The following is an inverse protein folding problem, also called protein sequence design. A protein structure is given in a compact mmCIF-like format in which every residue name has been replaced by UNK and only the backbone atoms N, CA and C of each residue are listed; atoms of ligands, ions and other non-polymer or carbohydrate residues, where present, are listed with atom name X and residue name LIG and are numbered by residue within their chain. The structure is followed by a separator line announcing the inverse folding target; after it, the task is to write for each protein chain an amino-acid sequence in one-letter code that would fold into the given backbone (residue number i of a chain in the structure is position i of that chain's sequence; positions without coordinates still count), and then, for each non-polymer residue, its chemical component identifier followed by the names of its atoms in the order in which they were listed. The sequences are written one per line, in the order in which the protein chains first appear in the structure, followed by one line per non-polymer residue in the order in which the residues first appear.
data_IF_320853752748
#
_entry.id   IF_320853752748
#
_cell.length_a   1.000
_cell.length_b   1.000
_cell.length_c   1.000
_cell.angle_alpha   90.00
_cell.angle_beta   90.00
_cell.angle_gamma   90.00
#
_symmetry.space_group_name_H-M   'P 1'
#
loop_
_entity.id
_entity.type
_entity.pdbx_description
1 polymer ?
#
# COMPACT_ATOMS: atom_id res chain seq x y z
N UNK A 1 -21.25 -13.59 -9.63
CA UNK A 1 -20.64 -11.68 -9.59
C UNK A 1 -19.47 -12.00 -9.54
N UNK A 2 -18.85 -11.57 -10.42
CA UNK A 2 -16.83 -11.32 -10.63
C UNK A 2 -17.20 -9.83 -9.71
N UNK A 3 -16.28 -10.01 -8.35
CA UNK A 3 -15.61 -8.85 -7.54
C UNK A 3 -15.31 -8.21 -8.80
N UNK A 4 -15.22 -6.59 -8.94
CA UNK A 4 -14.62 -6.20 -10.02
C UNK A 4 -13.71 -5.65 -8.99
N UNK A 5 -12.04 -5.49 -8.99
CA UNK A 5 -11.08 -5.15 -8.00
C UNK A 5 -11.07 -3.72 -8.64
N UNK A 6 -11.18 -2.76 -7.07
CA UNK A 6 -10.83 -1.17 -7.80
C UNK A 6 -9.87 -0.68 -8.40
N UNK A 7 -9.99 0.39 -9.43
CA UNK A 7 -8.88 0.90 -10.32
C UNK A 7 -7.62 1.41 -9.70
N UNK A 8 -7.91 1.77 -8.22
CA UNK A 8 -6.51 1.69 -7.65
C UNK A 8 -5.95 0.19 -7.10
N UNK A 9 -6.37 -0.48 -7.16
CA UNK A 9 -5.24 -1.82 -7.07
C UNK A 9 -4.65 -2.40 -8.21
N UNK A 10 -5.67 -2.33 -9.72
CA UNK A 10 -5.98 -2.44 -10.58
C UNK A 10 -3.94 -1.96 -11.36
N UNK A 11 -4.28 -0.35 -10.52
CA UNK A 11 -2.91 0.42 -11.33
C UNK A 11 -1.48 -0.49 -10.47
N UNK A 12 -1.90 -0.49 -9.05
CA UNK A 12 -0.46 -1.32 -8.44
C UNK A 12 -0.45 -2.89 -8.28
N UNK A 13 -0.91 -3.29 -9.21
CA UNK A 13 -1.19 -4.88 -8.87
C UNK A 13 0.06 -5.56 -8.78
N UNK A 14 0.33 -4.74 -10.07
CA UNK A 14 1.70 -5.78 -10.97
C UNK A 14 3.02 -5.35 -10.72
N UNK A 15 2.90 -4.41 -9.74
CA UNK A 15 4.10 -3.79 -9.36
C UNK A 15 4.81 -4.43 -7.81
N UNK A 16 6.23 -5.19 -8.07
CA UNK A 16 6.93 -5.28 -6.98
C UNK A 16 7.86 -4.12 -6.84
N UNK A 17 8.15 -3.21 -6.28
CA UNK A 17 9.06 -2.27 -6.15
C UNK A 17 10.68 -2.67 -6.05
N UNK A 18 11.59 -1.66 -5.89
CA UNK A 18 12.74 -1.59 -5.97
C UNK A 18 13.56 -2.40 -4.83
N UNK A 19 12.66 -2.31 -3.51
CA UNK A 19 13.07 -2.99 -2.11
C UNK A 19 12.40 -4.70 -2.52
N UNK A 20 11.83 -4.89 -2.92
CA UNK A 20 11.04 -6.16 -2.90
C UNK A 20 9.73 -6.33 -2.22
N UNK A 21 9.25 -4.87 -2.12
CA UNK A 21 7.79 -4.66 -1.52
C UNK A 21 6.64 -4.50 -2.61
N UNK A 22 6.05 -5.13 -2.19
CA UNK A 22 4.67 -5.36 -3.62
C UNK A 22 3.53 -4.35 -3.09
N UNK A 23 3.54 -3.15 -3.93
CA UNK A 23 2.67 -2.20 -4.18
C UNK A 23 1.03 -2.54 -3.72
N UNK A 24 0.51 -3.81 -4.10
CA UNK A 24 -0.31 -3.90 -4.18
C UNK A 24 -1.21 -4.16 -2.89
N UNK A 25 -0.02 -4.41 -1.89
CA UNK A 25 -0.12 -4.79 -0.83
C UNK A 25 -0.21 -2.90 0.14
N UNK A 26 0.07 -2.38 -0.18
CA UNK A 26 0.22 -0.79 0.40
C UNK A 26 -0.92 0.07 0.47
N UNK A 27 -1.58 -0.31 1.38
CA UNK A 27 -2.58 0.22 1.64
C UNK A 27 -2.68 2.49 1.14
N UNK A 28 -1.80 2.79 0.63
CA UNK A 28 -1.66 3.66 -0.10
C UNK A 28 -1.52 3.44 -1.30
N UNK A 29 -1.19 2.86 -1.75
CA UNK A 29 -0.99 2.34 -3.56
C UNK A 29 -2.32 1.78 -3.48
N UNK A 30 -3.00 0.21 -3.62
CA UNK A 30 -4.15 -0.37 -3.66
C UNK A 30 -5.26 0.12 -3.24
N UNK A 31 -5.65 1.61 -3.14
CA UNK A 31 -6.34 2.33 -2.14
C UNK A 31 -7.31 1.87 -0.81
N UNK A 32 -6.62 1.22 -0.45
CA UNK A 32 -7.41 0.97 1.08
C UNK A 32 -7.57 1.76 2.15
N UNK A 33 -6.63 2.57 2.36
CA UNK A 33 -6.67 4.14 3.31
C UNK A 33 -7.88 4.71 2.63
N UNK A 34 -7.81 5.20 1.32
CA UNK A 34 -8.52 6.04 0.64
C UNK A 34 -10.08 5.45 1.30
N UNK A 35 -10.50 3.96 0.57
CA UNK A 35 -11.72 3.60 0.83
C UNK A 35 -12.06 3.59 2.14
N UNK A 36 -11.34 3.44 3.68
CA UNK A 36 -11.64 3.11 4.32
C UNK A 36 -11.77 4.37 4.99
N UNK A 37 -11.51 5.27 4.85
CA UNK A 37 -11.80 6.83 5.56
C UNK A 37 -12.75 7.15 4.79
N UNK A 38 -13.02 7.24 3.29
CA UNK A 38 -14.62 7.55 3.02
C UNK A 38 -15.37 6.60 3.77
N UNK A 39 -15.42 4.99 3.67
CA UNK A 39 -17.13 4.29 4.65
C UNK A 39 -16.77 5.20 6.01
N UNK A 40 -15.62 5.45 6.83
CA UNK A 40 -16.05 6.21 7.98
C UNK A 40 -16.07 7.32 7.87
N UNK A 41 -16.12 8.43 6.68
CA UNK A 41 -16.79 9.21 7.00
C UNK A 41 -18.09 9.22 6.63
N UNK A 42 -18.68 8.62 6.13
CA UNK A 42 -20.32 7.95 5.61
C UNK A 42 -20.67 7.53 6.98
N UNK A 43 -19.87 6.77 7.80
CA UNK A 43 -20.02 5.73 9.04
C UNK A 43 -20.92 7.35 10.05
N UNK A 44 -19.50 7.88 10.60
CA UNK A 44 -19.99 9.08 11.01
C UNK A 44 -21.05 10.20 11.15
N UNK A 45 -20.97 10.70 9.68
CA UNK A 45 -22.24 11.21 8.87
C UNK A 45 -23.38 10.67 9.26
N UNK A 46 -23.98 9.29 8.83
CA UNK A 46 -25.01 8.54 9.29
C UNK A 46 -25.49 8.36 10.50
N UNK A 47 -24.32 7.79 11.32
CA UNK A 47 -25.04 8.08 12.53
C UNK A 47 -24.55 9.92 13.57
N UNK A 48 -24.90 10.68 13.27
CA UNK A 48 -24.83 11.77 13.42
C UNK A 48 -23.81 12.20 14.27
N UNK A 49 -22.94 12.20 14.62
CA UNK A 49 -21.11 11.98 15.30
C UNK A 49 -21.72 13.10 16.28
N UNK A 50 -21.78 15.00 15.29
CA UNK A 50 -22.15 15.68 16.16
C UNK A 50 -22.89 15.70 17.89
N UNK A 51 -24.05 14.68 17.40
CA UNK A 51 -25.05 14.86 18.40
C UNK A 51 -24.59 13.62 19.80
N UNK A 52 -23.53 12.76 19.43
CA UNK A 52 -23.06 11.99 20.70
C UNK A 52 -21.78 12.09 20.36
N UNK A 53 -20.90 12.92 20.14
CA UNK A 53 -19.62 12.73 20.71
C UNK A 53 -18.85 13.49 21.68
N UNK A 54 -17.87 12.90 22.76
CA UNK A 54 -17.27 13.57 23.46
C UNK A 54 -17.24 15.01 23.36
N UNK A 55 -17.70 16.22 24.31
CA UNK A 55 -17.63 17.48 24.25
C UNK A 55 -16.35 18.56 23.90
N UNK A 56 -15.86 17.75 23.84
CA UNK A 56 -14.34 18.21 23.87
C UNK A 56 -13.73 17.60 22.58
N UNK A 57 -14.85 16.77 21.18
CA UNK A 57 -14.07 16.29 20.14
C UNK A 57 -14.51 16.99 19.30
N UNK A 58 -13.58 17.77 18.29
CA UNK A 58 -13.47 18.87 17.14
C UNK A 58 -13.97 18.08 16.06
N UNK A 59 -15.23 17.78 16.14
CA UNK A 59 -16.03 16.89 14.87
C UNK A 59 -15.65 17.71 13.56
N UNK A 60 -15.32 19.61 13.26
CA UNK A 60 -14.90 20.12 12.19
C UNK A 60 -13.49 20.10 11.67
N UNK A 61 -12.51 19.69 12.98
CA UNK A 61 -11.23 19.37 12.61
C UNK A 61 -11.29 18.25 12.05
N UNK A 62 -12.10 17.14 12.65
CA UNK A 62 -11.91 15.42 12.43
C UNK A 62 -12.63 15.36 10.40
N UNK A 63 -13.52 16.15 10.14
CA UNK A 63 -14.10 16.05 9.17
C UNK A 63 -13.07 16.46 7.91
N UNK A 64 -12.32 17.66 8.33
CA UNK A 64 -11.43 18.00 7.16
C UNK A 64 -10.43 17.04 7.40
N UNK A 65 -9.82 16.52 8.04
CA UNK A 65 -9.14 15.43 8.24
C UNK A 65 -8.95 14.47 7.36
N UNK A 66 -10.65 13.90 7.48
CA UNK A 66 -11.15 12.71 6.53
C UNK A 66 -11.08 12.76 5.23
N UNK A 67 -11.53 14.13 4.95
CA UNK A 67 -11.56 14.88 3.39
C UNK A 67 -10.10 14.90 2.88
N UNK A 68 -9.40 15.64 3.54
CA UNK A 68 -7.88 15.39 3.40
C UNK A 68 -7.09 14.41 3.00
N UNK A 69 -7.55 13.09 4.05
CA UNK A 69 -6.97 11.68 3.59
C UNK A 69 -8.00 11.33 2.18
N UNK A 70 -9.29 11.47 2.41
CA UNK A 70 -9.57 10.62 0.92
C UNK A 70 -9.32 11.28 -0.49
N UNK A 71 -8.71 12.97 -0.25
CA UNK A 71 -8.15 13.26 -1.01
C UNK A 71 -6.82 13.27 -1.54
N UNK A 72 -6.07 12.56 -0.60
CA UNK A 72 -4.86 12.11 -1.17
C UNK A 72 -4.76 11.41 -2.62
N UNK A 73 -3.90 12.03 -3.69
CA UNK A 73 -4.29 11.34 -5.16
C UNK A 73 -3.40 9.67 -4.79
N UNK A 74 -3.96 8.89 -5.42
CA UNK A 74 -3.72 7.44 -5.51
C UNK A 74 -1.93 7.85 -6.39
N UNK A 75 -1.21 6.46 -5.88
CA UNK A 75 -0.19 6.51 -5.71
C UNK A 75 0.25 5.40 -6.96
N UNK A 76 0.76 5.93 -8.38
CA UNK A 76 1.11 5.15 -8.99
C UNK A 76 2.08 4.09 -9.15
N UNK A 77 2.24 3.44 -8.18
CA UNK A 77 3.10 2.82 -7.22
C UNK A 77 4.85 2.70 -7.97
N UNK A 78 5.61 2.51 -7.28
CA UNK A 78 7.56 2.69 -7.12
C UNK A 78 7.87 2.50 -8.25
N UNK A 79 7.87 1.87 -9.25
CA UNK A 79 8.31 1.83 -10.74
C UNK A 79 7.56 2.67 -11.45
N UNK A 80 7.06 3.33 -11.59
CA UNK A 80 6.03 4.45 -12.15
C UNK A 80 6.24 6.30 -11.06
N UNK A 81 6.91 6.22 -10.68
CA UNK A 81 7.55 7.30 -9.68
C UNK A 81 6.84 7.47 -8.29
N UNK A 82 5.93 6.79 -7.95
CA UNK A 82 5.00 6.43 -6.72
C UNK A 82 5.73 6.59 -5.73
N UNK A 83 5.62 6.40 -4.16
CA UNK A 83 6.62 6.26 -2.73
C UNK A 83 7.86 7.28 -2.70
N UNK A 84 8.27 7.19 -2.20
CA UNK A 84 9.58 8.37 -1.58
C UNK A 84 10.38 8.85 -2.71
N UNK A 85 10.43 10.34 -3.00
CA UNK A 85 11.27 11.03 -3.90
C UNK A 85 12.33 10.67 -3.96
N UNK A 86 13.29 10.61 -2.80
CA UNK A 86 14.92 10.73 -3.05
C UNK A 86 15.10 9.30 -2.44
N UNK A 87 14.67 8.19 -3.12
CA UNK A 87 14.57 6.61 -2.64
C UNK A 87 16.34 6.51 -3.28
N UNK A 88 16.96 5.93 -2.49
CA UNK A 88 18.81 5.34 -2.71
C UNK A 88 18.38 4.34 -3.18
N UNK A 89 17.35 3.03 -2.69
CA UNK A 89 17.21 1.85 -3.38
C UNK A 89 16.77 1.76 -4.84
N UNK A 90 16.09 2.63 -5.22
CA UNK A 90 15.63 3.36 -6.28
C UNK A 90 16.51 3.48 -7.17
N UNK A 91 17.81 4.17 -7.14
CA UNK A 91 18.84 5.08 -7.94
C UNK A 91 19.80 3.96 -8.24
N UNK A 92 20.04 3.15 -6.63
CA UNK A 92 20.69 2.06 -7.23
C UNK A 92 20.12 1.09 -7.81
N UNK A 93 19.31 0.53 -7.97
CA UNK A 93 18.71 -0.54 -8.60
C UNK A 93 18.80 -0.37 -10.15
N UNK A 94 18.53 0.99 -10.13
CA UNK A 94 18.55 1.40 -11.66
C UNK A 94 19.98 1.88 -12.59
N UNK A 95 20.72 1.72 -11.47
CA UNK A 95 22.13 2.51 -11.72
C UNK A 95 22.77 1.03 -11.91
N UNK A 96 22.33 -0.18 -11.73
CA UNK A 96 22.59 -1.19 -12.18
C UNK A 96 21.67 -2.15 -13.16
N UNK A 97 20.68 -1.83 -13.51
CA UNK A 97 19.37 -2.69 -14.44
C UNK A 97 19.36 -3.51 -13.82
N UNK A 98 18.59 -3.59 -12.37
CA UNK A 98 17.87 -4.38 -11.64
C UNK A 98 16.62 -4.15 -11.32
N UNK A 99 15.32 -5.12 -11.75
CA UNK A 99 14.12 -5.24 -11.11
C UNK A 99 14.06 -4.15 -9.69
N UNK A 100 14.55 -5.43 -9.14
CA UNK A 100 15.07 -5.11 -7.82
C UNK A 100 15.78 -5.80 -6.90
N UNK A 101 16.08 -5.11 -5.17
CA UNK A 101 17.36 -5.60 -4.83
C UNK A 101 17.50 -7.38 -4.59
N UNK A 102 16.18 -7.90 -4.68
CA UNK A 102 16.55 -9.51 -4.60
C UNK A 102 17.36 -10.23 -6.22
N UNK A 103 17.20 -9.44 -6.77
CA UNK A 103 18.04 -10.06 -8.18
C UNK A 103 19.98 -9.62 -7.71
N UNK A 104 19.89 -8.70 -6.63
CA UNK A 104 21.49 -8.37 -6.55
C UNK A 104 22.33 -9.79 -5.92
N UNK A 105 23.75 -10.03 -7.12
CA UNK A 105 24.03 -10.90 -6.32
C UNK A 105 25.22 -10.37 -5.33
N UNK A 106 25.11 -9.07 -5.02
CA UNK A 106 25.94 -8.44 -3.82
C UNK A 106 25.28 -8.20 -2.89
N UNK A 107 24.41 -8.77 -2.75
CA UNK A 107 23.30 -8.39 -1.23
C UNK A 107 24.24 -8.30 0.03
N UNK A 108 24.81 -9.72 0.15
CA UNK A 108 25.56 -9.54 1.24
C UNK A 108 26.48 -8.66 1.59
N UNK A 109 26.86 -8.03 0.69
CA UNK A 109 28.45 -6.63 1.19
C UNK A 109 27.62 -5.46 0.28
N UNK A 110 25.98 -5.01 0.22
CA UNK A 110 25.43 -4.22 -0.32
C UNK A 110 25.77 -3.04 0.97
N UNK A 111 25.94 -1.62 1.02
CA UNK A 111 25.93 -0.91 1.35
C UNK A 111 24.88 -0.39 1.66
N UNK A 112 23.62 -0.61 1.31
CA UNK A 112 22.53 -0.24 1.23
C UNK A 112 21.51 -1.38 2.33
N UNK A 113 22.25 -2.38 2.50
CA UNK A 113 21.53 -3.47 2.98
C UNK A 113 20.80 -3.26 4.68
N UNK A 114 21.35 -2.49 5.17
CA UNK A 114 20.29 -2.01 6.71
C UNK A 114 19.37 -1.54 6.54
N UNK A 115 19.69 -0.43 5.27
CA UNK A 115 18.27 0.52 4.89
C UNK A 115 16.95 -0.83 4.40
N UNK A 116 17.27 -1.18 3.45
CA UNK A 116 16.64 -2.25 2.28
C UNK A 116 16.01 -3.18 4.07
N UNK A 117 16.82 -3.83 4.91
CA UNK A 117 16.04 -4.69 5.84
C UNK A 117 15.31 -3.90 6.63
N UNK A 118 15.73 -2.68 6.90
CA UNK A 118 14.71 -1.85 7.87
C UNK A 118 13.69 -1.89 7.05
N UNK A 119 13.15 -1.13 5.75
CA UNK A 119 12.58 -1.23 5.19
C UNK A 119 11.45 -2.31 5.04
N UNK A 120 12.35 -3.50 4.40
CA UNK A 120 11.48 -4.81 4.56
C UNK A 120 10.83 -5.26 5.83
N UNK A 121 11.40 -4.96 6.69
CA UNK A 121 10.82 -5.42 8.60
C UNK A 121 10.08 -4.90 8.56
N UNK A 122 9.91 -3.22 8.24
CA UNK A 122 8.40 -2.48 9.13
C UNK A 122 7.39 -2.80 7.99
N UNK A 123 7.78 -2.86 6.46
CA UNK A 123 6.64 -3.25 5.92
C UNK A 123 5.86 -4.74 6.11
N UNK A 124 7.00 -5.76 6.62
CA UNK A 124 6.29 -7.16 7.03
C UNK A 124 5.52 -6.96 8.38
N UNK A 125 5.76 -6.02 9.31
CA UNK A 125 4.98 -5.60 10.82
C UNK A 125 3.93 -4.66 10.05
N UNK A 126 3.90 -4.24 9.25
CA UNK A 126 2.36 -3.22 8.81
C UNK A 126 1.92 -4.67 7.85
N UNK A 127 1.98 -5.78 7.75
CA UNK A 127 1.11 -6.46 7.03
C UNK A 127 1.64 -6.71 5.42
N UNK A 128 2.50 -5.70 4.75
CA UNK A 128 2.98 -5.72 3.46
C UNK A 128 3.78 -6.88 3.08
N UNK A 129 3.52 -7.40 1.87
CA UNK A 129 4.24 -8.39 1.09
C UNK A 129 5.61 -8.48 0.53
N UNK A 130 6.34 -8.72 0.72
CA UNK A 130 8.00 -8.13 0.27
C UNK A 130 8.77 -10.04 -0.23
N UNK A 131 8.98 -9.62 -1.58
CA UNK A 131 9.73 -10.71 -1.93
C UNK A 131 10.97 -10.96 -1.60
N UNK A 132 11.18 -12.44 -1.33
CA UNK A 132 12.45 -13.00 -1.13
C UNK A 132 13.56 -13.22 -2.37
N UNK A 133 14.52 -12.89 -2.14
CA UNK A 133 15.81 -14.09 -3.12
C UNK A 133 14.99 -15.06 -3.90
N UNK A 134 15.26 -15.30 -4.99
CA UNK A 134 15.01 -16.98 -5.75
C UNK A 134 13.18 -17.05 -6.20
N UNK A 135 12.81 -16.12 -5.65
CA UNK A 135 11.05 -16.12 -6.55
C UNK A 135 10.69 -15.38 -7.26
N UNK A 136 10.32 -16.15 -8.49
CA UNK A 136 9.17 -15.15 -9.39
C UNK A 136 8.05 -14.05 -9.15
N UNK A 137 8.07 -13.23 -9.91
CA UNK A 137 6.70 -12.30 -9.90
C UNK A 137 5.69 -12.93 -9.83
N UNK A 138 5.56 -13.34 -11.09
CA UNK A 138 3.94 -13.77 -11.16
C UNK A 138 3.61 -14.83 -10.16
N UNK A 139 4.17 -15.61 -10.70
CA UNK A 139 3.81 -16.48 -8.96
C UNK A 139 3.61 -16.36 -7.65
N UNK A 140 4.33 -15.10 -7.35
CA UNK A 140 3.88 -14.00 -6.08
C UNK A 140 2.73 -13.23 -6.24
N UNK A 141 2.55 -13.14 -7.36
CA UNK A 141 1.13 -11.85 -7.48
C UNK A 141 0.14 -12.73 -7.46
N UNK A 142 0.03 -14.07 -8.02
CA UNK A 142 -1.07 -14.95 -8.21
C UNK A 142 -1.15 -15.23 -7.05
N UNK A 143 -0.13 -15.63 -5.77
CA UNK A 143 -0.15 -16.24 -4.63
C UNK A 143 -0.92 -15.35 -3.35
N UNK A 144 -0.40 -13.91 -3.70
CA UNK A 144 -0.75 -12.95 -2.60
C UNK A 144 -1.75 -11.95 -3.30
N UNK A 145 -2.51 -11.94 -4.31
CA UNK A 145 -3.46 -11.42 -4.58
C UNK A 145 -4.82 -11.90 -4.08
N UNK A 146 -4.88 -13.12 -3.89
CA UNK A 146 -6.58 -13.54 -3.35
C UNK A 146 -6.12 -13.32 -1.61
N UNK A 147 -5.51 -13.84 -1.00
CA UNK A 147 -4.58 -13.40 0.47
C UNK A 147 -5.14 -12.41 1.12
N UNK A 148 -4.27 -11.65 -0.29
CA UNK A 148 -4.56 -9.77 0.34
C UNK A 148 -6.25 -9.43 0.31
N UNK A 149 -6.52 -9.94 -1.05
CA UNK A 149 -8.54 -9.83 -1.11
C UNK A 149 -9.17 -10.41 0.44
N UNK A 150 -8.50 -11.14 1.03
CA UNK A 150 -9.42 -12.03 1.78
C UNK A 150 -9.00 -11.30 3.50
N UNK A 151 -8.02 -10.51 3.60
CA UNK A 151 -7.22 -10.10 4.76
C UNK A 151 -7.64 -8.54 5.20
N UNK A 152 -8.32 -8.33 6.22
CA UNK A 152 -8.02 -6.83 6.79
C UNK A 152 -6.63 -6.49 6.83
N UNK A 153 -6.45 -5.00 6.14
CA UNK A 153 -8.17 -4.02 5.84
C UNK A 153 -8.05 -3.96 4.59
N UNK A 154 -7.62 -4.75 3.55
CA UNK A 154 -7.61 -4.73 1.97
C UNK A 154 -8.85 -5.49 1.38
N UNK A 155 -9.53 -6.48 2.55
CA UNK A 155 -10.58 -6.92 1.89
C UNK A 155 -11.80 -6.13 1.31
N UNK A 156 -11.94 -4.84 2.29
CA UNK A 156 -12.58 -4.24 2.19
C UNK A 156 -12.64 -3.59 0.21
N UNK A 157 -11.78 -3.29 0.09
CA UNK A 157 -11.92 -2.98 -1.41
C UNK A 157 -12.44 -4.11 -2.82
N UNK A 158 -12.77 -5.42 -2.11
CA UNK A 158 -13.66 -6.23 -2.85
C UNK A 158 -14.75 -6.74 -2.20
N UNK A 159 -15.14 -5.73 -1.44
CA UNK A 159 -16.98 -5.97 -0.53
C UNK A 159 -17.71 -5.41 -1.73
N UNK A 160 -18.57 -5.74 -1.63
CA UNK A 160 -20.04 -5.12 -2.53
C UNK A 160 -20.50 -3.98 -1.48
N UNK A 161 -20.86 -2.65 -1.83
CA UNK A 161 -21.40 -1.51 -1.36
C UNK A 161 -22.67 -2.34 -1.44
N UNK A 162 -23.33 -2.42 -0.30
CA UNK A 162 -24.73 -2.92 0.54
C UNK A 162 -25.58 -2.30 0.62
#
# INVERSE_FOLDING_TARGET
MTAHSPASFENVRSQIGYCGIWCGSCVVGNGTLRELTHRYEELTDAYGLPGWAPEDFDHLEFSKGLKSLHGIPLCPGCLRGGGRDDCEIRACARSRDLNDCTECKELGMCQHAEIVEKMRSGARTAGLRVKEPGHDNEELLERWTPELSASWPCCILFMDDR
#
